data_IF_472028652139
#
_entry.id   IF_472028652139
#
_cell.length_a   1.000
_cell.length_b   1.000
_cell.length_c   1.000
_cell.angle_alpha   90.00
_cell.angle_beta   90.00
_cell.angle_gamma   90.00
#
_symmetry.space_group_name_H-M   'P 1'
#
loop_
_entity.id
_entity.type
_entity.pdbx_description
1 polymer ?
#
# COMPACT_ATOMS: atom_id res chain seq x y z
N UNK A 1 15.14 7.17 -10.03
CA UNK A 1 14.50 6.27 -8.67
C UNK A 1 13.43 5.53 -9.55
N UNK A 2 13.33 4.33 -8.97
CA UNK A 2 11.64 3.97 -9.24
C UNK A 2 10.72 4.15 -8.27
N UNK A 3 9.77 4.40 -8.88
CA UNK A 3 8.15 4.35 -8.40
C UNK A 3 7.35 3.52 -8.53
N UNK A 4 6.33 2.70 -7.94
CA UNK A 4 5.56 1.91 -7.84
C UNK A 4 4.33 2.01 -6.83
N UNK A 5 3.09 1.59 -7.84
CA UNK A 5 2.07 1.97 -6.56
C UNK A 5 1.26 0.42 -6.62
N UNK A 6 0.40 0.28 -5.15
CA UNK A 6 -0.42 -1.40 -5.58
C UNK A 6 -1.87 -0.29 -5.37
N UNK A 7 -2.89 -0.97 -6.23
CA UNK A 7 -4.27 -1.04 -5.65
C UNK A 7 -4.84 -2.05 -5.49
N UNK A 8 -5.83 -2.34 -4.68
CA UNK A 8 -6.75 -2.93 -4.23
C UNK A 8 -7.75 -2.67 -4.10
N UNK A 9 -8.70 -3.57 -4.84
CA UNK A 9 -10.16 -2.96 -5.23
C UNK A 9 -10.65 -4.24 -4.08
N UNK A 10 -11.80 -3.81 -3.80
CA UNK A 10 -13.18 -4.20 -3.56
C UNK A 10 -14.27 -4.03 -3.69
N UNK A 11 -15.92 -4.80 -3.46
CA UNK A 11 -17.13 -4.27 -3.29
C UNK A 11 -16.94 -2.85 -2.78
N UNK A 12 -16.71 -3.36 -1.59
CA UNK A 12 -17.21 -2.31 -0.14
C UNK A 12 -15.86 -1.44 -0.18
N UNK A 13 -14.91 -1.23 -0.37
CA UNK A 13 -13.55 -0.23 -0.18
C UNK A 13 -12.67 -0.41 -1.94
N UNK A 14 -12.06 0.99 -2.23
CA UNK A 14 -11.26 0.92 -3.15
C UNK A 14 -9.89 1.83 -2.52
N UNK A 15 -8.66 1.33 -2.70
CA UNK A 15 -7.56 1.77 -1.89
C UNK A 15 -6.26 1.69 -3.06
N UNK A 16 -5.77 2.77 -3.04
CA UNK A 16 -4.45 2.77 -3.81
C UNK A 16 -3.18 3.62 -3.42
N UNK A 17 -2.23 2.97 -2.84
CA UNK A 17 -0.79 3.20 -2.40
C UNK A 17 0.15 3.23 -2.97
N UNK A 18 1.08 4.46 -2.97
CA UNK A 18 2.44 4.62 -3.74
C UNK A 18 3.70 4.67 -2.64
N UNK A 19 4.24 3.83 -2.77
CA UNK A 19 5.66 3.02 -2.45
C UNK A 19 6.49 4.41 -1.99
N UNK A 20 7.80 4.66 -1.61
CA UNK A 20 8.91 5.28 -1.54
C UNK A 20 9.45 5.19 -3.04
N UNK A 21 10.21 6.41 -3.06
CA UNK A 21 11.44 6.02 -4.54
C UNK A 21 12.37 5.16 -4.20
N UNK A 22 12.78 4.12 -4.74
CA UNK A 22 13.52 3.53 -4.68
C UNK A 22 14.85 3.39 -5.47
N UNK A 23 16.15 2.68 -5.19
CA UNK A 23 16.99 2.48 -6.24
C UNK A 23 16.47 1.14 -7.38
N UNK A 24 15.63 0.23 -7.23
CA UNK A 24 15.31 -1.00 -7.64
C UNK A 24 13.79 -1.02 -7.68
N UNK A 25 13.18 -1.51 -9.11
CA UNK A 25 12.15 -1.46 -9.17
C UNK A 25 11.30 -2.35 -7.74
N UNK A 26 12.21 -3.36 -7.86
CA UNK A 26 11.94 -4.62 -6.72
C UNK A 26 11.91 -3.85 -5.37
N UNK A 27 12.80 -3.25 -5.11
CA UNK A 27 11.93 -2.54 -3.81
C UNK A 27 11.03 -1.36 -3.59
N UNK A 28 11.17 -0.71 -4.47
CA UNK A 28 9.86 -0.28 -4.97
C UNK A 28 8.35 -0.53 -4.53
N UNK A 29 8.30 -1.45 -5.29
CA UNK A 29 6.82 -2.91 -5.10
C UNK A 29 6.76 -3.08 -3.65
N UNK A 30 8.23 -3.70 -3.25
CA UNK A 30 8.53 -3.84 -2.12
C UNK A 30 7.45 -2.96 -0.92
N UNK A 31 8.04 -1.62 -0.87
CA UNK A 31 7.92 -0.66 -0.43
C UNK A 31 6.10 -0.11 -0.34
N UNK A 32 5.84 -0.35 -1.76
CA UNK A 32 4.39 0.38 -1.71
C UNK A 32 3.20 -1.03 -1.20
N UNK A 33 3.63 -2.05 -1.57
CA UNK A 33 3.15 -3.38 -0.85
C UNK A 33 3.48 -3.41 0.70
N UNK A 34 4.38 -2.97 1.04
CA UNK A 34 4.08 -2.70 3.03
C UNK A 34 3.31 -2.04 3.23
N UNK A 35 3.37 -0.66 2.62
CA UNK A 35 3.20 0.22 3.15
C UNK A 35 0.77 0.44 2.55
N UNK A 36 0.77 -0.57 2.06
CA UNK A 36 -1.00 -0.72 2.12
C UNK A 36 -0.99 -1.79 3.38
N UNK A 37 0.09 -2.51 3.40
CA UNK A 37 -0.14 -3.64 4.34
C UNK A 37 -1.07 -2.99 5.72
N UNK A 38 0.55 -1.88 6.29
CA UNK A 38 -0.06 -0.94 7.50
C UNK A 38 -1.16 0.35 7.36
N UNK A 39 -1.71 0.70 6.15
CA UNK A 39 -2.95 1.17 5.98
C UNK A 39 -3.97 0.51 6.21
N UNK A 40 -4.17 -0.89 5.78
CA UNK A 40 -4.91 -1.89 6.29
C UNK A 40 -5.67 -2.06 7.35
N UNK A 41 -3.96 -2.40 8.18
CA UNK A 41 -3.87 -2.84 9.28
C UNK A 41 -4.60 -1.44 10.41
N UNK A 42 -4.42 -0.37 10.02
CA UNK A 42 -4.70 0.59 10.80
C UNK A 42 -6.59 0.93 10.67
N UNK A 43 -7.08 0.38 9.27
CA UNK A 43 -8.44 0.45 8.82
C UNK A 43 -8.86 -0.62 9.52
N UNK A 44 -8.27 -2.02 10.26
CA UNK A 44 -9.07 -2.38 10.49
C UNK A 44 -9.68 -2.23 12.18
N UNK A 45 -8.25 -2.17 12.70
CA UNK A 45 -7.96 -1.35 14.15
C UNK A 45 -8.90 0.05 14.29
N UNK A 46 -9.11 1.08 13.16
CA UNK A 46 -10.58 2.24 13.26
C UNK A 46 -12.22 1.38 13.08
N UNK A 47 -12.10 0.20 12.44
CA UNK A 47 -13.49 -0.66 12.53
C UNK A 47 -14.03 -0.99 13.91
N UNK A 48 -12.64 -1.68 14.56
CA UNK A 48 -13.12 -2.90 15.50
C UNK A 48 -13.50 -1.48 17.02
N UNK A 49 -13.66 -0.39 16.89
CA UNK A 49 -13.93 0.82 18.01
C UNK A 49 -15.20 1.45 17.69
#
# INVERSE_FOLDING_TARGET
MFHASVRLTCPEFEMSITGGPRLTAHEARCSAAANMILELHKKAEEEEQ
#
